data_IF_597184726971
#
_entry.id   IF_597184726971
#
_cell.length_a   1.000
_cell.length_b   1.000
_cell.length_c   1.000
_cell.angle_alpha   90.00
_cell.angle_beta   90.00
_cell.angle_gamma   90.00
#
_symmetry.space_group_name_H-M   'P 1'
#
loop_
_entity.id
_entity.type
_entity.pdbx_description
1 polymer ?
#
# COMPACT_ATOMS: atom_id res chain seq x y z
N UNK A 1 12.45 -1.42 -32.99
CA UNK A 1 12.64 -3.11 -32.21
C UNK A 1 12.35 -3.08 -30.80
N UNK A 2 11.73 -3.83 -29.96
CA UNK A 2 11.14 -3.95 -28.58
C UNK A 2 12.52 -4.47 -27.86
N UNK A 3 12.72 -3.56 -26.57
CA UNK A 3 14.00 -3.88 -25.72
C UNK A 3 13.76 -5.80 -25.57
N UNK A 4 13.16 -6.19 -25.85
CA UNK A 4 12.35 -7.81 -25.36
C UNK A 4 12.77 -8.33 -26.47
N UNK A 5 12.59 -8.04 -27.48
CA UNK A 5 13.57 -9.02 -28.87
C UNK A 5 14.56 -9.15 -28.98
N UNK A 6 15.33 -8.29 -28.51
CA UNK A 6 16.89 -7.99 -28.59
C UNK A 6 17.11 -9.30 -27.21
N UNK A 7 16.56 -9.17 -26.43
CA UNK A 7 17.14 -10.42 -24.73
C UNK A 7 16.43 -11.36 -25.71
N UNK A 8 15.40 -11.74 -25.99
CA UNK A 8 15.22 -13.44 -26.79
C UNK A 8 16.17 -13.73 -27.46
N UNK A 9 15.99 -12.85 -28.33
CA UNK A 9 17.61 -13.15 -29.50
C UNK A 9 18.61 -13.70 -28.58
N UNK A 10 18.97 -13.07 -27.70
CA UNK A 10 20.29 -13.18 -26.92
C UNK A 10 20.82 -14.79 -26.35
N UNK A 11 19.48 -14.91 -25.55
CA UNK A 11 19.41 -16.12 -25.01
C UNK A 11 19.44 -16.95 -25.88
N UNK A 12 18.47 -17.14 -27.04
CA UNK A 12 18.65 -17.94 -28.36
C UNK A 12 20.00 -18.45 -28.27
N UNK A 13 20.83 -17.13 -28.56
CA UNK A 13 21.93 -17.74 -29.24
C UNK A 13 22.92 -18.22 -28.50
N UNK A 14 22.83 -18.04 -27.05
CA UNK A 14 23.51 -18.21 -26.49
C UNK A 14 23.41 -19.92 -25.97
N UNK A 15 22.08 -20.31 -26.32
CA UNK A 15 21.41 -21.86 -26.25
C UNK A 15 21.91 -22.28 -27.19
N UNK A 16 22.25 -22.48 -28.64
CA UNK A 16 22.17 -22.53 -29.89
C UNK A 16 23.72 -22.70 -30.58
N UNK A 17 24.97 -22.11 -29.57
CA UNK A 17 26.07 -22.01 -29.92
C UNK A 17 27.32 -22.78 -28.79
N UNK A 18 26.94 -24.45 -29.63
CA UNK A 18 28.53 -24.65 -28.98
C UNK A 18 28.32 -26.05 -27.79
N UNK A 19 28.59 -26.91 -28.03
CA UNK A 19 28.58 -28.01 -27.78
C UNK A 19 30.03 -28.67 -26.81
N UNK A 20 30.48 -27.47 -25.87
CA UNK A 20 31.63 -27.26 -24.94
C UNK A 20 31.15 -26.35 -23.85
N UNK A 21 30.50 -26.89 -22.95
CA UNK A 21 30.47 -25.69 -21.43
C UNK A 21 31.53 -26.42 -20.64
N UNK A 22 32.17 -25.77 -20.60
CA UNK A 22 32.58 -25.50 -18.79
C UNK A 22 32.00 -25.07 -18.12
N UNK A 23 32.35 -25.98 -16.40
CA UNK A 23 31.76 -25.40 -15.33
C UNK A 23 31.55 -24.37 -15.00
N UNK A 24 32.30 -22.91 -15.31
CA UNK A 24 32.08 -21.80 -15.34
C UNK A 24 31.33 -21.19 -15.64
N UNK A 25 30.77 -21.59 -17.42
CA UNK A 25 29.81 -20.87 -18.27
C UNK A 25 28.69 -21.87 -18.17
N UNK A 26 28.25 -22.76 -17.27
CA UNK A 26 26.89 -23.21 -16.67
C UNK A 26 26.52 -22.10 -15.68
N UNK A 27 27.62 -22.00 -14.87
CA UNK A 27 26.95 -20.99 -13.59
C UNK A 27 26.69 -19.23 -14.07
N UNK A 28 27.29 -19.02 -15.13
CA UNK A 28 27.12 -17.79 -15.39
C UNK A 28 25.51 -17.50 -16.30
N UNK A 29 25.04 -18.93 -17.09
CA UNK A 29 23.70 -18.94 -17.25
C UNK A 29 22.95 -18.91 -16.23
N UNK A 30 23.54 -19.87 -15.19
CA UNK A 30 21.91 -20.02 -14.05
C UNK A 30 22.04 -19.25 -13.15
N UNK A 31 22.60 -18.16 -13.45
CA UNK A 31 23.05 -16.75 -12.46
C UNK A 31 22.28 -15.59 -13.36
N UNK A 32 22.32 -15.65 -14.77
CA UNK A 32 21.22 -14.77 -15.65
C UNK A 32 20.21 -15.54 -15.64
N UNK A 33 19.81 -16.99 -16.07
CA UNK A 33 18.27 -16.49 -15.48
C UNK A 33 17.61 -17.02 -14.21
N UNK A 34 18.22 -17.17 -13.00
CA UNK A 34 18.45 -16.64 -12.14
C UNK A 34 17.89 -15.40 -11.65
N UNK A 35 18.75 -14.07 -12.33
CA UNK A 35 18.49 -12.66 -12.06
C UNK A 35 17.29 -12.45 -13.34
N UNK A 36 17.47 -13.10 -14.03
CA UNK A 36 16.35 -12.83 -15.09
C UNK A 36 15.02 -12.77 -14.51
N UNK A 37 14.40 -13.93 -13.40
CA UNK A 37 13.75 -14.51 -13.07
C UNK A 37 13.05 -13.25 -11.77
N UNK A 38 13.83 -12.90 -11.38
CA UNK A 38 13.88 -11.69 -10.02
C UNK A 38 13.08 -10.71 -10.51
N UNK A 39 13.53 -10.49 -11.50
CA UNK A 39 13.33 -8.97 -12.91
C UNK A 39 11.95 -9.40 -13.19
N UNK A 40 11.79 -10.17 -13.33
CA UNK A 40 10.46 -10.42 -14.52
C UNK A 40 9.61 -10.48 -12.92
N UNK A 41 9.88 -11.32 -11.98
CA UNK A 41 9.02 -11.26 -10.55
C UNK A 41 8.60 -10.29 -9.86
N UNK A 42 9.45 -9.56 -10.15
CA UNK A 42 9.28 -7.93 -9.30
C UNK A 42 8.65 -7.16 -10.40
N UNK A 43 8.68 -6.95 -11.79
CA UNK A 43 7.75 -5.98 -12.57
C UNK A 43 6.50 -6.68 -12.36
N UNK A 44 6.02 -8.13 -12.27
CA UNK A 44 4.92 -8.75 -12.25
C UNK A 44 4.25 -8.19 -10.93
N UNK A 45 4.73 -7.90 -9.65
CA UNK A 45 4.60 -7.37 -8.25
C UNK A 45 4.31 -6.14 -8.31
N UNK A 46 5.27 -5.04 -9.38
CA UNK A 46 4.80 -3.56 -9.59
C UNK A 46 3.39 -3.57 -10.73
N UNK A 47 3.29 -4.67 -11.64
CA UNK A 47 1.97 -4.63 -12.32
C UNK A 47 0.90 -4.73 -11.24
N UNK A 48 1.03 -5.78 -10.41
CA UNK A 48 -0.29 -6.03 -9.57
C UNK A 48 -0.37 -4.65 -8.52
N UNK A 49 0.72 -4.50 -8.02
CA UNK A 49 0.58 -3.29 -7.42
C UNK A 49 -0.34 -1.98 -8.11
N UNK A 50 0.28 -1.39 -9.10
CA UNK A 50 -0.47 -0.58 -10.07
C UNK A 50 -2.23 -0.72 -10.06
N UNK A 51 -2.57 -2.16 -10.37
CA UNK A 51 -3.99 -2.22 -10.35
C UNK A 51 -4.86 -3.01 -9.37
N UNK A 52 -4.43 -2.55 -8.16
CA UNK A 52 -5.06 -2.59 -6.76
C UNK A 52 -5.04 -0.93 -6.94
N UNK A 53 -4.35 0.14 -7.25
CA UNK A 53 -4.61 1.12 -7.30
C UNK A 53 -5.85 2.22 -8.34
N UNK A 54 -6.12 1.35 -9.14
CA UNK A 54 -6.94 1.44 -10.39
C UNK A 54 -8.44 0.99 -9.96
N UNK A 55 -8.18 0.13 -8.78
CA UNK A 55 -9.64 -0.47 -7.85
C UNK A 55 -10.93 0.41 -7.38
N UNK A 56 -10.29 2.04 -6.95
CA UNK A 56 -10.70 2.60 -6.15
C UNK A 56 -11.45 4.00 -7.22
N UNK A 57 -12.59 4.13 -7.44
CA UNK A 57 -12.85 5.39 -8.18
C UNK A 57 -13.55 6.59 -7.70
N UNK A 58 -12.59 7.69 -8.16
CA UNK A 58 -12.79 8.84 -7.28
C UNK A 58 -14.18 9.51 -8.21
N UNK A 59 -15.01 9.99 -7.48
CA UNK A 59 -15.90 11.06 -7.94
C UNK A 59 -16.28 12.19 -6.56
N UNK A 60 -16.32 13.64 -7.66
CA UNK A 60 -16.94 14.65 -6.13
C UNK A 60 -15.86 14.57 -5.36
N UNK A 61 -14.33 14.36 -4.91
CA UNK A 61 -13.20 14.67 -3.99
C UNK A 61 -13.58 13.27 -2.90
N UNK A 62 -14.42 12.17 -2.87
CA UNK A 62 -14.59 11.06 -2.44
C UNK A 62 -13.79 9.82 -3.33
N UNK A 63 -13.59 9.25 -2.57
CA UNK A 63 -12.87 7.82 -3.10
C UNK A 63 -13.86 6.61 -2.64
N UNK A 64 -14.10 5.36 -3.71
CA UNK A 64 -14.95 4.41 -3.43
C UNK A 64 -14.14 3.41 -2.89
N UNK A 65 -13.92 3.18 -1.68
CA UNK A 65 -13.10 2.50 -1.21
C UNK A 65 -13.42 0.62 -1.16
N UNK A 66 -14.70 0.92 -1.33
CA UNK A 66 -15.57 -0.71 -1.09
C UNK A 66 -16.05 -1.66 -0.03
N UNK A 67 -16.81 -2.94 -0.16
CA UNK A 67 -17.03 -2.94 1.43
C UNK A 67 -16.34 -3.06 2.83
N UNK A 68 -16.92 -2.38 3.42
CA UNK A 68 -16.19 -2.61 4.98
C UNK A 68 -15.62 -3.61 5.07
N UNK A 69 -16.32 -4.57 4.88
CA UNK A 69 -15.88 -6.31 5.21
C UNK A 69 -14.64 -6.80 4.36
N UNK A 70 -14.46 -5.78 3.64
CA UNK A 70 -12.91 -6.51 2.58
C UNK A 70 -11.67 -5.86 3.04
N UNK A 71 -12.31 -4.94 4.04
CA UNK A 71 -10.93 -4.53 5.35
C UNK A 71 -10.54 -5.19 6.49
N UNK A 72 -9.61 -5.82 5.99
CA UNK A 72 -9.33 -6.74 7.49
C UNK A 72 -9.27 -5.87 8.44
N UNK A 73 -10.01 -6.89 9.65
CA UNK A 73 -9.72 -6.03 10.78
C UNK A 73 -8.86 -5.88 11.71
N UNK A 74 -8.45 -4.58 12.77
CA UNK A 74 -7.46 -3.85 13.12
C UNK A 74 -6.36 -3.78 11.87
N UNK A 75 -6.64 -4.12 10.56
CA UNK A 75 -5.33 -3.85 9.63
C UNK A 75 -6.31 -2.24 8.50
N UNK A 76 -5.45 -2.17 7.80
CA UNK A 76 -5.59 -0.92 6.67
C UNK A 76 -5.76 -1.58 5.15
N UNK A 77 -6.76 -0.43 4.37
CA UNK A 77 -6.54 -0.91 3.23
C UNK A 77 -6.07 0.83 2.81
N UNK A 78 -4.64 0.74 1.46
CA UNK A 78 -4.52 2.04 1.33
C UNK A 78 -4.87 2.48 0.15
N UNK A 79 -5.36 3.77 -0.21
CA UNK A 79 -5.93 4.33 -1.62
C UNK A 79 -5.25 5.49 -1.90
N UNK A 80 -4.26 5.75 -3.14
CA UNK A 80 -3.61 7.14 -3.30
C UNK A 80 -4.82 7.64 -4.25
N UNK A 81 -5.22 8.82 -3.94
CA UNK A 81 -6.11 9.52 -4.50
C UNK A 81 -5.35 10.00 -5.70
N UNK A 82 -5.79 11.02 -6.80
CA UNK A 82 -5.34 12.17 -7.15
C UNK A 82 -4.55 12.85 -7.30
N UNK A 83 -4.96 12.88 -5.60
CA UNK A 83 -3.42 14.63 -5.29
C UNK A 83 -2.20 14.27 -5.13
N UNK A 84 -1.71 12.77 -4.42
CA UNK A 84 -1.26 12.13 -4.53
C UNK A 84 -0.12 11.24 -2.95
N UNK A 85 -0.80 12.29 -1.84
CA UNK A 85 -0.84 11.36 -0.83
C UNK A 85 -1.20 10.70 -0.32
N UNK A 86 -1.23 9.67 0.19
CA UNK A 86 -1.67 8.26 0.38
C UNK A 86 -2.66 7.83 1.42
N UNK A 87 -3.83 7.21 1.63
CA UNK A 87 -4.85 6.90 2.51
C UNK A 87 -4.47 5.92 3.21
N UNK A 88 -4.55 5.99 4.57
CA UNK A 88 -4.74 4.61 5.09
C UNK A 88 -5.87 4.89 5.67
N UNK A 89 -7.20 3.51 5.52
CA UNK A 89 -8.03 3.23 5.93
C UNK A 89 -8.61 2.32 6.67
N UNK A 90 -8.28 2.63 7.86
CA UNK A 90 -8.07 1.10 9.36
C UNK A 90 -9.83 0.58 9.50
N UNK A 91 -9.75 -0.52 9.74
CA UNK A 91 -11.32 -1.25 10.33
C UNK A 91 -10.78 -1.76 11.72
N UNK A 92 -11.77 -1.37 12.60
CA UNK A 92 -11.33 -1.71 13.86
C UNK A 92 -13.04 -2.02 14.29
N UNK A 93 -13.19 -2.48 15.58
CA UNK A 93 -14.50 -2.89 16.20
C UNK A 93 -15.33 -2.02 16.54
N UNK A 94 -14.82 -0.61 17.09
CA UNK A 94 -15.63 0.56 16.50
C UNK A 94 -15.65 1.06 15.42
N UNK A 95 -15.66 0.71 14.52
CA UNK A 95 -15.84 1.10 12.94
C UNK A 95 -14.91 1.39 12.01
N UNK A 96 -15.14 2.43 10.98
CA UNK A 96 -14.14 2.61 10.17
C UNK A 96 -13.41 3.89 10.43
N UNK A 97 -11.73 4.38 10.16
CA UNK A 97 -10.91 5.30 10.67
C UNK A 97 -10.15 5.76 9.43
N UNK A 98 -9.65 7.14 8.87
CA UNK A 98 -8.69 7.11 7.85
C UNK A 98 -7.62 8.13 8.42
N UNK A 99 -6.55 7.99 7.88
CA UNK A 99 -5.20 9.44 8.14
C UNK A 99 -4.53 9.03 6.92
N UNK A 100 -3.40 9.73 7.29
CA UNK A 100 -2.51 10.13 6.20
C UNK A 100 -1.75 9.16 6.25
N UNK A 101 -1.43 7.98 5.55
CA UNK A 101 -0.64 6.87 5.08
C UNK A 101 0.70 6.81 5.40
N UNK A 102 0.96 8.12 6.12
CA UNK A 102 2.86 8.41 6.32
C UNK A 102 2.90 8.84 8.02
N UNK A 103 3.82 8.19 8.65
CA UNK A 103 4.19 8.42 9.56
C UNK A 103 5.05 9.41 9.68
N UNK A 104 4.62 10.74 10.76
CA UNK A 104 4.98 11.67 11.01
C UNK A 104 6.47 11.54 11.86
N UNK A 105 6.65 10.66 12.71
CA UNK A 105 8.38 10.14 12.84
C UNK A 105 9.25 10.03 12.05
N UNK A 106 9.29 9.10 10.96
CA UNK A 106 10.51 8.78 10.07
C UNK A 106 9.51 8.70 8.89
N UNK A 107 8.43 8.50 8.50
CA UNK A 107 7.83 9.04 7.25
C UNK A 107 7.43 7.19 6.83
N UNK A 108 7.32 6.43 7.92
CA UNK A 108 7.02 4.96 7.76
C UNK A 108 5.58 4.85 6.62
N UNK A 109 5.07 3.47 6.59
CA UNK A 109 4.18 3.42 5.85
C UNK A 109 2.86 3.13 6.80
N UNK A 110 2.18 4.09 7.47
CA UNK A 110 1.08 3.40 8.37
C UNK A 110 0.27 2.71 8.18
N UNK A 111 -0.13 2.83 6.00
CA UNK A 111 -0.98 1.64 6.09
C UNK A 111 -0.48 0.35 6.18
N UNK A 112 0.42 -0.10 5.98
CA UNK A 112 1.18 -1.43 6.15
C UNK A 112 1.35 -2.14 8.03
N UNK A 113 1.22 -0.91 8.96
CA UNK A 113 0.66 -0.97 10.09
C UNK A 113 -0.50 -1.90 10.83
N UNK A 114 -0.40 -1.83 12.00
CA UNK A 114 -2.25 -2.63 12.61
C UNK A 114 -2.57 -1.29 13.91
N UNK A 115 -3.86 -1.78 14.09
CA UNK A 115 -4.17 -1.15 15.34
C UNK A 115 -4.25 -2.10 16.49
N UNK A 116 -2.82 -1.95 17.73
CA UNK A 116 -2.97 -2.78 18.86
C UNK A 116 -3.26 -1.95 19.60
N UNK A 117 -3.83 -2.29 21.17
CA UNK A 117 -4.46 -1.29 22.23
C UNK A 117 -5.34 -0.12 21.40
N UNK A 118 -5.85 -0.12 20.80
CA UNK A 118 -6.83 0.69 19.72
C UNK A 118 -6.39 1.67 19.06
N UNK A 119 -4.38 2.07 19.29
CA UNK A 119 -3.64 2.79 18.39
C UNK A 119 -3.65 2.30 17.13
N UNK A 120 -3.20 3.35 16.06
CA UNK A 120 -2.56 2.62 14.75
C UNK A 120 -1.07 2.57 15.22
N UNK A 121 -0.70 1.50 14.93
CA UNK A 121 1.01 1.16 14.89
C UNK A 121 1.95 1.05 13.61
N UNK A 122 2.73 1.66 13.60
CA UNK A 122 4.09 2.26 12.58
C UNK A 122 4.74 0.85 12.70
N UNK A 123 4.83 0.35 11.54
CA UNK A 123 5.31 -1.30 11.16
C UNK A 123 7.21 -0.81 11.09
N UNK A 124 7.41 0.18 11.03
CA UNK A 124 9.21 0.31 11.12
C UNK A 124 9.54 0.57 12.46
N UNK A 125 9.04 1.68 13.55
CA UNK A 125 9.59 1.79 15.33
C UNK A 125 8.71 1.79 15.81
N UNK A 126 7.12 1.35 15.24
CA UNK A 126 6.12 1.19 16.60
C UNK A 126 5.43 2.65 17.26
N UNK A 127 5.96 3.34 16.71
CA UNK A 127 5.17 4.61 16.88
C UNK A 127 3.69 4.84 16.44
N UNK A 128 2.83 5.30 17.44
CA UNK A 128 1.70 4.98 17.56
C UNK A 128 0.80 6.31 17.30
N UNK A 129 -0.23 6.37 16.68
CA UNK A 129 -1.03 7.38 16.87
C UNK A 129 -2.59 6.70 17.32
N UNK A 130 -3.52 7.60 17.79
CA UNK A 130 -5.02 7.75 18.07
C UNK A 130 -5.49 7.70 16.53
N UNK A 131 -6.75 6.67 15.84
CA UNK A 131 -7.41 6.27 14.89
C UNK A 131 -8.10 8.05 14.56
N UNK A 132 -8.75 8.25 15.02
CA UNK A 132 -9.99 9.05 15.63
C UNK A 132 -9.46 10.74 15.60
N UNK A 133 -8.05 11.25 16.35
CA UNK A 133 -7.53 12.28 16.19
C UNK A 133 -6.13 12.70 15.66
N UNK A 134 -5.83 11.33 14.81
CA UNK A 134 -4.17 11.55 14.71
C UNK A 134 -3.07 12.00 15.42
N UNK A 135 -3.45 12.03 16.69
CA UNK A 135 -2.94 12.12 17.80
C UNK A 135 -1.79 10.53 18.36
N UNK A 136 -0.05 11.14 18.54
CA UNK A 136 0.33 10.45 19.39
C UNK A 136 0.17 10.43 20.40
N UNK A 137 0.40 9.39 21.71
CA UNK A 137 -0.30 9.33 22.87
C UNK A 137 0.90 10.20 23.82
N UNK A 138 0.91 10.31 25.06
CA UNK A 138 1.32 11.27 25.83
C UNK A 138 2.56 10.14 25.96
N UNK A 139 4.46 11.06 25.89
CA UNK A 139 4.49 12.39 26.15
C UNK A 139 4.52 12.54 24.92
N UNK A 140 4.80 11.93 23.25
CA UNK A 140 4.90 12.96 22.12
C UNK A 140 3.77 13.60 21.64
N UNK A 141 4.11 14.81 20.68
CA UNK A 141 3.36 15.63 20.62
C UNK A 141 2.82 15.45 18.86
N UNK A 142 3.42 14.62 18.32
CA UNK A 142 3.32 14.05 16.91
C UNK A 142 1.89 14.16 16.85
N UNK A 143 1.54 14.42 15.18
CA UNK A 143 -0.12 14.44 14.81
C UNK A 143 0.26 13.96 13.42
N UNK A 144 -0.57 13.29 12.77
CA UNK A 144 -0.85 13.00 11.45
C UNK A 144 -2.24 13.42 10.97
N UNK A 145 -2.49 13.91 9.75
CA UNK A 145 -3.86 13.91 9.11
C UNK A 145 -4.67 12.94 9.38
N UNK A 146 -6.24 13.42 9.75
CA UNK A 146 -7.06 12.41 9.74
C UNK A 146 -8.32 12.60 8.06
N UNK A 147 -9.07 11.75 7.75
CA UNK A 147 -9.86 11.92 6.31
C UNK A 147 -11.34 11.68 7.05
N UNK A 148 -11.67 12.30 6.81
CA UNK A 148 -13.91 11.92 6.45
C UNK A 148 -13.54 11.14 5.63
N UNK A 149 -14.64 10.10 6.67
CA UNK A 149 -15.20 8.71 5.96
C UNK A 149 -16.29 8.93 6.17
N UNK A 150 -17.36 7.91 5.49
CA UNK A 150 -18.83 7.85 5.39
C UNK A 150 -18.73 6.48 4.93
N UNK A 151 -20.09 5.87 5.07
CA UNK A 151 -21.04 4.66 4.55
C UNK A 151 -22.03 4.75 3.83
N UNK A 152 -21.61 4.98 2.56
CA UNK A 152 -23.49 5.10 1.69
C UNK A 152 -23.56 3.79 1.14
N UNK A 153 -24.98 2.92 1.42
CA UNK A 153 -24.91 2.25 0.82
C UNK A 153 -24.17 0.75 0.84
N UNK A 154 -23.71 0.58 1.74
CA UNK A 154 -22.91 -0.81 2.40
C UNK A 154 -21.79 0.05 1.54
N UNK A 155 -21.06 0.67 1.32
CA UNK A 155 -20.02 0.86 0.69
C UNK A 155 -18.94 2.31 1.45
N UNK A 156 -18.10 1.63 1.80
CA UNK A 156 -16.96 2.79 3.03
C UNK A 156 -16.43 3.70 1.38
N UNK A 157 -16.81 4.96 1.58
CA UNK A 157 -15.72 6.26 1.19
C UNK A 157 -15.31 7.62 1.75
N UNK A 158 -14.28 7.58 1.40
CA UNK A 158 -13.27 8.41 2.07
C UNK A 158 -12.88 9.79 1.24
N UNK A 159 -12.87 10.64 2.19
CA UNK A 159 -12.41 12.28 1.19
C UNK A 159 -11.45 12.32 0.73
N UNK A 160 -10.60 12.78 -0.43
CA UNK A 160 -9.35 12.45 -1.09
C UNK A 160 -8.43 13.57 -0.26
N UNK A 161 -9.09 15.38 -0.07
CA UNK A 161 -8.61 15.27 0.81
C UNK A 161 -8.40 15.61 2.41
N UNK A 162 -7.35 15.78 2.89
CA UNK A 162 -7.12 15.50 4.52
C UNK A 162 -7.81 16.30 5.55
N UNK A 163 -8.05 16.43 6.63
CA UNK A 163 -8.50 17.54 7.18
C UNK A 163 -7.75 18.18 7.99
N UNK A 164 -7.90 19.38 8.23
CA UNK A 164 -6.64 20.11 9.19
C UNK A 164 -6.56 19.32 10.07
N UNK A 165 -5.15 19.23 10.75
CA UNK A 165 -4.40 19.13 11.90
C UNK A 165 -4.93 19.14 12.72
N UNK A 166 -5.34 17.92 13.59
CA UNK A 166 -5.65 18.19 14.91
C UNK A 166 -7.61 17.94 14.72
N UNK A 167 -8.15 17.74 13.61
CA UNK A 167 -9.24 17.82 13.12
C UNK A 167 -9.86 15.99 14.07
N UNK A 168 -11.01 16.01 14.75
CA UNK A 168 -11.24 14.62 15.16
C UNK A 168 -12.62 14.17 14.20
N UNK A 169 -12.06 13.17 13.87
CA UNK A 169 -13.21 11.77 13.65
C UNK A 169 -13.36 10.58 14.00
N UNK A 170 -14.85 10.83 14.75
CA UNK A 170 -15.35 9.82 15.35
C UNK A 170 -15.01 8.53 13.50
N UNK A 171 -14.64 7.31 14.48
CA UNK A 171 -14.96 5.94 13.59
C UNK A 171 -16.03 5.61 13.21
N UNK A 172 -16.58 5.62 11.81
CA UNK A 172 -18.10 5.42 11.10
C UNK A 172 -18.51 3.98 11.52
N UNK A 173 -19.26 3.68 12.53
CA UNK A 173 -19.81 2.52 12.38
C UNK A 173 -20.35 1.43 11.01
N UNK A 174 -19.69 0.77 11.36
CA UNK A 174 -20.08 -0.51 10.42
C UNK A 174 -21.63 -0.94 10.70
N UNK A 175 -22.44 -0.75 9.80
CA UNK A 175 -24.59 -1.39 9.89
C UNK A 175 -23.97 -2.79 8.97
N UNK A 176 -24.43 -3.70 10.29
CA UNK A 176 -24.53 -5.00 9.39
C UNK A 176 -26.22 -4.78 8.78
#
# INVERSE_FOLDING_TARGET
MSVYGAYVALIGHVALGTAQFDKSSGLLIALGVGASALVFLHLLALLKGRNLDAKYSQNSGWINVGDPQSIPLNKAVTVTPKSGERIAIFRQDKGVSAIVAVCSHQNGPLGEGCIKDGLITCPWHGFQFDPETGAAPAPFEDRVQTHEVKIEEGIVWVKAEPDLLGTVRTAVKVTS
#
